data_IF_723687338879
#
_entry.id   IF_723687338879
#
_cell.length_a   1.000
_cell.length_b   1.000
_cell.length_c   1.000
_cell.angle_alpha   90.00
_cell.angle_beta   90.00
_cell.angle_gamma   90.00
#
_symmetry.space_group_name_H-M   'P 1'
#
loop_
_entity.id
_entity.type
_entity.pdbx_description
1 polymer ?
#
# COMPACT_ATOMS: atom_id res chain seq x y z
N UNK A 1 -0.64 15.87 -28.36
CA UNK A 1 0.68 15.78 -27.54
C UNK A 1 -0.48 15.77 -26.33
N UNK A 2 0.21 14.92 -25.10
CA UNK A 2 -0.68 14.96 -23.59
C UNK A 2 0.24 16.42 -23.31
N UNK A 3 -1.34 17.20 -22.74
CA UNK A 3 -0.99 17.96 -21.79
C UNK A 3 0.47 18.39 -20.64
N UNK A 4 1.32 19.00 -20.74
CA UNK A 4 2.40 18.90 -20.16
C UNK A 4 2.10 18.71 -18.37
N UNK A 5 0.59 19.76 -18.15
CA UNK A 5 0.47 19.85 -16.84
C UNK A 5 -0.35 18.38 -16.30
N UNK A 6 -0.69 17.78 -17.10
CA UNK A 6 -1.34 16.22 -17.18
C UNK A 6 -0.91 15.63 -16.70
N UNK A 7 0.70 15.08 -17.50
CA UNK A 7 1.88 14.28 -17.14
C UNK A 7 2.39 14.00 -15.81
N UNK A 8 2.44 15.30 -15.22
CA UNK A 8 3.29 15.85 -13.77
C UNK A 8 1.87 15.68 -12.65
N UNK A 9 0.81 16.09 -12.46
CA UNK A 9 -0.35 15.59 -12.13
C UNK A 9 -0.74 14.40 -11.69
N UNK A 10 -0.64 13.95 -12.97
CA UNK A 10 -1.13 12.33 -12.68
C UNK A 10 -0.05 11.71 -11.97
N UNK A 11 0.99 11.61 -12.31
CA UNK A 11 1.54 10.73 -11.10
C UNK A 11 1.62 11.05 -9.72
N UNK A 12 1.54 13.14 -9.43
CA UNK A 12 1.69 12.93 -8.14
C UNK A 12 0.00 12.66 -7.69
N UNK A 13 -0.34 12.96 -8.22
CA UNK A 13 -2.34 12.21 -7.47
C UNK A 13 -1.87 10.76 -7.30
N UNK A 14 -1.12 10.48 -8.39
CA UNK A 14 -1.30 8.57 -7.66
C UNK A 14 -0.75 8.21 -6.87
N UNK A 15 0.46 8.87 -6.77
CA UNK A 15 1.41 8.63 -5.29
C UNK A 15 0.54 9.03 -3.98
N UNK A 16 -0.16 9.92 -3.90
CA UNK A 16 -0.99 10.61 -2.94
C UNK A 16 -1.99 9.33 -2.50
N UNK A 17 -2.99 9.11 -3.97
CA UNK A 17 -3.82 7.99 -3.68
C UNK A 17 -3.60 6.47 -2.88
N UNK A 18 -2.34 6.56 -3.69
CA UNK A 18 -1.81 4.74 -3.63
C UNK A 18 -1.48 5.19 -1.96
N UNK A 19 -0.83 6.29 -1.31
CA UNK A 19 -0.68 6.26 0.17
C UNK A 19 -1.91 6.19 0.81
N UNK A 20 -2.76 6.87 0.30
CA UNK A 20 -4.42 6.73 0.89
C UNK A 20 -4.93 5.71 1.07
N UNK A 21 -4.80 4.89 -0.51
CA UNK A 21 -5.52 3.75 0.06
C UNK A 21 -4.81 2.64 0.44
N UNK A 22 -3.48 2.81 0.00
CA UNK A 22 -2.75 1.44 1.22
C UNK A 22 -3.17 1.96 2.53
N UNK A 23 -2.96 2.96 2.85
CA UNK A 23 -3.45 3.19 4.76
C UNK A 23 -4.75 2.98 5.00
N UNK A 24 -5.52 2.94 3.69
CA UNK A 24 -6.79 2.33 4.00
C UNK A 24 -7.32 1.02 4.15
N UNK A 25 -6.88 0.54 2.76
CA UNK A 25 -6.19 -1.34 2.90
C UNK A 25 -6.10 -1.23 4.28
N UNK A 26 -4.71 -1.02 4.99
CA UNK A 26 -4.41 -1.42 6.05
C UNK A 26 -5.58 -1.16 7.27
N UNK A 27 -6.15 -0.29 7.26
CA UNK A 27 -7.13 0.13 8.31
C UNK A 27 -8.53 -1.07 8.12
N UNK A 28 -8.68 -1.50 7.08
CA UNK A 28 -9.73 -2.51 6.82
C UNK A 28 -9.47 -3.98 7.22
N UNK A 29 -8.20 -4.15 6.93
CA UNK A 29 -8.16 -5.38 6.97
C UNK A 29 -7.75 -5.80 8.67
N UNK A 30 -7.17 -4.78 9.28
CA UNK A 30 -6.83 -4.63 11.01
C UNK A 30 -8.68 -4.61 11.45
N UNK A 31 -9.37 -4.02 10.78
CA UNK A 31 -10.71 -3.72 11.38
C UNK A 31 -11.37 -5.46 11.26
N UNK A 32 -11.06 -6.32 9.52
CA UNK A 32 -11.95 -7.18 9.52
C UNK A 32 -11.32 -8.38 10.71
N UNK A 33 -9.52 -8.68 10.50
CA UNK A 33 -8.99 -9.58 10.83
C UNK A 33 -8.48 -9.29 12.05
N UNK A 34 -8.33 -8.42 12.83
CA UNK A 34 -7.59 -7.95 13.95
C UNK A 34 -6.42 -8.01 14.24
N UNK A 35 -5.80 -8.36 12.86
CA UNK A 35 -4.00 -8.24 12.85
C UNK A 35 -3.74 -7.14 11.93
N UNK A 36 -2.54 -7.03 12.20
CA UNK A 36 -1.66 -5.89 10.65
C UNK A 36 -1.29 -6.45 9.31
N UNK A 37 -2.14 -5.77 8.53
CA UNK A 37 -1.95 -6.29 7.25
C UNK A 37 -0.57 -7.06 6.83
N UNK A 38 -0.63 -7.52 6.23
CA UNK A 38 0.81 -8.30 5.33
C UNK A 38 1.55 -7.60 4.52
N UNK A 39 2.29 -6.43 5.04
CA UNK A 39 2.91 -5.32 4.26
C UNK A 39 4.31 -5.92 4.77
N UNK A 40 5.54 -5.47 3.72
CA UNK A 40 6.89 -5.34 3.59
C UNK A 40 7.39 -5.19 5.04
N UNK A 41 7.09 -3.80 5.92
CA UNK A 41 7.01 -2.92 6.69
C UNK A 41 6.58 -4.24 7.96
N UNK A 42 5.51 -4.18 8.15
CA UNK A 42 4.98 -5.06 9.31
C UNK A 42 5.60 -6.14 9.63
N UNK A 43 6.07 -7.11 8.22
CA UNK A 43 6.57 -8.47 8.16
C UNK A 43 8.49 -7.56 8.71
N UNK A 44 9.43 -7.29 8.31
CA UNK A 44 10.56 -6.96 8.53
C UNK A 44 10.56 -6.05 9.95
N UNK A 45 9.02 -5.67 10.86
CA UNK A 45 9.23 -5.08 11.96
C UNK A 45 9.08 -6.39 12.86
N UNK A 46 8.31 -7.13 12.82
CA UNK A 46 7.92 -8.20 13.57
C UNK A 46 9.26 -9.88 13.35
N UNK A 47 9.98 -10.21 12.24
CA UNK A 47 11.38 -10.40 12.15
C UNK A 47 12.24 -9.79 12.96
N UNK A 48 12.03 -8.52 13.49
CA UNK A 48 13.20 -7.39 14.03
C UNK A 48 12.74 -8.10 15.61
N UNK A 49 11.86 -7.57 15.87
CA UNK A 49 10.98 -8.24 17.10
C UNK A 49 11.19 -9.50 18.14
N UNK A 50 11.00 -10.79 16.71
CA UNK A 50 11.47 -12.38 17.42
C UNK A 50 12.83 -12.04 17.11
N UNK A 51 14.06 -11.45 16.17
CA UNK A 51 15.64 -11.41 16.94
C UNK A 51 15.93 -10.66 17.85
N UNK A 52 15.03 -9.69 18.19
CA UNK A 52 15.23 -9.23 19.30
C UNK A 52 15.23 -10.07 21.07
N UNK A 53 13.60 -10.60 20.72
CA UNK A 53 13.13 -11.23 22.04
C UNK A 53 14.26 -12.83 21.97
N UNK A 54 14.82 -13.18 20.90
CA UNK A 54 15.63 -14.37 20.76
C UNK A 54 17.02 -13.81 21.72
N UNK A 55 17.49 -12.98 21.34
CA UNK A 55 18.50 -12.10 21.89
C UNK A 55 18.83 -11.79 22.89
N UNK A 56 17.29 -11.60 23.75
CA UNK A 56 16.96 -11.15 25.14
C UNK A 56 17.16 -12.44 25.90
N UNK A 57 16.28 -13.47 25.73
CA UNK A 57 16.24 -14.41 26.11
C UNK A 57 17.34 -15.73 26.20
N UNK A 58 18.12 -15.11 25.26
CA UNK A 58 19.89 -15.30 25.20
C UNK A 58 20.89 -14.72 26.44
N UNK A 59 20.57 -13.41 26.83
CA UNK A 59 21.10 -12.93 27.63
C UNK A 59 20.72 -13.23 29.06
N UNK A 60 19.53 -13.60 28.62
CA UNK A 60 18.41 -13.86 30.47
C UNK A 60 18.66 -15.98 30.63
N UNK A 61 19.62 -16.31 29.97
CA UNK A 61 20.09 -17.50 30.14
C UNK A 61 19.45 -18.64 29.19
N UNK A 62 18.27 -18.47 29.10
CA UNK A 62 17.25 -19.43 27.97
C UNK A 62 18.13 -20.91 27.30
N UNK A 63 17.83 -21.76 27.41
CA UNK A 63 18.27 -22.72 26.64
C UNK A 63 17.97 -23.06 24.88
N UNK A 64 18.87 -23.67 24.20
CA UNK A 64 18.79 -23.24 22.52
C UNK A 64 17.40 -23.35 22.42
N UNK A 65 16.43 -24.75 22.66
CA UNK A 65 15.17 -25.18 22.55
C UNK A 65 14.15 -24.33 22.82
N UNK A 66 14.59 -22.84 24.19
CA UNK A 66 13.46 -22.11 24.17
C UNK A 66 13.26 -20.85 23.16
N UNK A 67 14.69 -20.78 23.12
CA UNK A 67 15.05 -19.44 21.60
C UNK A 67 14.65 -20.05 20.56
N UNK A 68 14.79 -20.91 20.13
CA UNK A 68 14.28 -21.88 18.79
C UNK A 68 12.69 -21.91 18.71
N UNK A 69 11.88 -21.89 20.13
CA UNK A 69 10.98 -21.89 19.93
C UNK A 69 9.67 -21.20 19.64
N UNK A 70 10.44 -19.16 19.91
CA UNK A 70 10.40 -18.50 19.23
C UNK A 70 9.96 -18.34 18.13
N UNK A 71 8.65 -18.99 17.25
CA UNK A 71 8.23 -18.91 15.64
C UNK A 71 8.50 -17.80 15.42
N UNK A 72 8.75 -17.67 14.00
CA UNK A 72 8.14 -15.91 13.64
C UNK A 72 6.81 -15.99 12.67
N UNK A 73 5.99 -14.85 13.39
CA UNK A 73 4.86 -15.06 13.04
C UNK A 73 4.33 -15.42 11.69
N UNK A 74 5.38 -14.89 11.22
CA UNK A 74 4.67 -15.37 9.29
C UNK A 74 4.80 -16.61 8.98
N UNK A 75 5.32 -17.82 9.82
CA UNK A 75 5.27 -19.12 9.58
C UNK A 75 3.91 -19.24 9.88
N UNK A 76 2.98 -18.47 10.81
CA UNK A 76 1.81 -19.09 11.27
C UNK A 76 0.55 -18.46 10.50
N UNK A 77 1.29 -17.52 9.54
CA UNK A 77 0.04 -16.47 8.65
C UNK A 77 -0.65 -17.73 7.46
N UNK A 78 -1.87 -17.95 7.28
CA UNK A 78 -2.48 -18.84 6.60
C UNK A 78 -2.07 -18.19 5.00
N UNK A 79 -1.60 -18.95 4.32
CA UNK A 79 -1.28 -18.37 2.48
C UNK A 79 -3.06 -18.63 1.81
N UNK A 80 -3.91 -18.55 2.16
CA UNK A 80 -4.91 -18.01 1.63
C UNK A 80 -4.98 -16.42 2.30
N UNK A 81 -5.12 -15.75 3.37
CA UNK A 81 -4.86 -14.33 3.88
C UNK A 81 -3.76 -13.70 3.05
N UNK A 82 -2.51 -14.18 2.79
CA UNK A 82 -1.78 -13.51 1.70
C UNK A 82 -2.69 -13.17 0.31
N UNK A 83 -2.85 -14.26 0.21
CA UNK A 83 -3.55 -14.05 -1.35
C UNK A 83 -4.58 -13.11 -1.66
N UNK A 84 -5.35 -13.07 -0.37
CA UNK A 84 -6.57 -12.35 -0.15
C UNK A 84 -6.15 -10.56 -0.33
N UNK A 85 -5.02 -10.70 0.36
CA UNK A 85 -4.36 -9.40 0.47
C UNK A 85 -3.75 -8.85 -0.64
N UNK A 86 -3.05 -9.75 -1.52
CA UNK A 86 -2.38 -9.32 -2.86
C UNK A 86 -3.47 -9.38 -4.00
N UNK A 87 -4.92 -9.70 -3.55
CA UNK A 87 -6.14 -9.53 -4.46
C UNK A 87 -6.61 -8.03 -4.36
N UNK A 88 -7.13 -7.96 -3.25
CA UNK A 88 -7.47 -6.74 -2.43
C UNK A 88 -7.03 -4.96 -3.25
N UNK A 89 -5.03 -5.62 -2.49
CA UNK A 89 -4.29 -4.50 -3.19
C UNK A 89 -4.01 -4.61 -4.52
N UNK A 90 -4.29 -5.45 -5.48
CA UNK A 90 -4.30 -5.28 -6.58
C UNK A 90 -5.16 -4.44 -7.28
N UNK A 91 -6.73 -5.01 -6.90
CA UNK A 91 -7.91 -4.21 -6.99
C UNK A 91 -8.32 -2.65 -6.53
N UNK A 92 -7.32 -2.23 -5.37
CA UNK A 92 -7.24 -1.39 -5.19
C UNK A 92 -6.25 -0.26 -6.25
N UNK A 93 -5.04 -0.79 -6.40
CA UNK A 93 -4.19 0.06 -6.86
C UNK A 93 -4.93 -0.12 -8.72
N UNK A 94 -5.20 -0.83 -9.03
CA UNK A 94 -6.06 -0.62 -10.16
C UNK A 94 -7.04 0.14 -10.44
N UNK A 95 -8.14 0.23 -9.10
CA UNK A 95 -9.24 1.14 -9.33
C UNK A 95 -8.58 2.13 -9.33
N UNK A 96 -7.52 3.05 -8.07
CA UNK A 96 -7.16 3.88 -8.41
C UNK A 96 -6.12 4.56 -9.72
N UNK A 97 -5.90 3.54 -10.31
CA UNK A 97 -5.28 4.15 -11.76
C UNK A 97 -6.27 4.31 -13.11
N UNK A 98 -7.39 3.48 -12.55
CA UNK A 98 -8.25 3.70 -13.85
C UNK A 98 -9.31 5.33 -13.26
N UNK A 99 -9.28 5.67 -11.90
CA UNK A 99 -9.82 6.71 -11.28
C UNK A 99 -8.84 7.93 -12.06
N UNK A 100 -7.60 7.72 -11.51
CA UNK A 100 -6.18 8.74 -12.27
C UNK A 100 -6.46 9.02 -13.34
N UNK A 101 -6.68 8.24 -14.40
CA UNK A 101 -6.77 8.05 -15.74
C UNK A 101 -8.05 9.15 -16.32
N UNK A 102 -9.41 8.91 -15.73
CA UNK A 102 -10.56 9.31 -16.15
C UNK A 102 -10.28 11.13 -15.64
N UNK A 103 -10.12 11.07 -14.53
CA UNK A 103 -9.90 12.05 -13.96
C UNK A 103 -9.24 13.26 -14.73
N UNK A 104 -8.23 12.85 -15.15
CA UNK A 104 -7.08 13.09 -15.91
C UNK A 104 -7.44 13.87 -17.38
N UNK A 105 -8.46 12.73 -18.27
CA UNK A 105 -9.02 12.92 -19.29
C UNK A 105 -9.89 13.81 -18.78
N UNK A 106 -11.13 13.73 -17.79
CA UNK A 106 -11.97 14.48 -17.66
C UNK A 106 -11.44 16.44 -17.11
N UNK A 107 -10.41 16.11 -16.30
CA UNK A 107 -9.69 17.55 -16.52
C UNK A 107 -8.80 18.18 -17.76
N UNK A 108 -8.70 17.35 -18.74
CA UNK A 108 -7.65 17.68 -19.87
C UNK A 108 -9.04 18.20 -20.75
N UNK A 109 -9.92 17.57 -20.79
CA UNK A 109 -10.86 17.86 -22.17
C UNK A 109 -11.39 19.38 -21.26
N UNK A 110 -11.77 19.65 -19.99
CA UNK A 110 -12.17 20.79 -19.30
C UNK A 110 -11.34 22.09 -19.20
N UNK A 111 -9.94 21.76 -19.24
CA UNK A 111 -8.59 22.44 -20.00
C UNK A 111 -8.64 23.05 -21.36
N UNK A 112 -9.08 21.81 -22.56
CA UNK A 112 -9.06 22.28 -23.66
C UNK A 112 -10.40 22.51 -24.41
N UNK A 113 -11.61 22.57 -23.57
CA UNK A 113 -12.85 23.14 -23.99
C UNK A 113 -12.97 24.22 -23.65
N UNK A 114 -12.15 25.47 -23.20
CA UNK A 114 -12.04 26.50 -22.87
C UNK A 114 -11.78 26.70 -24.23
N UNK A 115 -13.37 27.52 -24.72
CA UNK A 115 -13.56 27.78 -26.16
C UNK A 115 -12.60 28.99 -26.98
N UNK A 116 -12.04 28.80 -27.74
CA UNK A 116 -11.00 29.76 -28.62
C UNK A 116 -11.54 30.92 -28.30
N UNK A 117 -10.82 32.05 -27.84
CA UNK A 117 -11.32 33.28 -27.69
C UNK A 117 -11.53 34.06 -28.92
N UNK A 118 -12.85 34.50 -29.88
CA UNK A 118 -12.39 34.79 -30.94
C UNK A 118 -11.65 36.02 -31.13
N UNK A 119 -10.45 35.69 -32.13
CA UNK A 119 -10.23 37.13 -32.54
C UNK A 119 -10.77 38.35 -32.51
N UNK A 120 -10.55 39.13 -31.61
CA UNK A 120 -11.31 40.43 -32.13
C UNK A 120 -10.65 41.53 -32.78
N UNK A 121 -11.07 41.43 -33.81
CA UNK A 121 -10.66 42.65 -34.97
C UNK A 121 -8.82 42.34 -35.16
#
# INVERSE_FOLDING_TARGET
MANPLVSIAVPVAGVLAASLGTKAAEAGWGAVFGEDAPTTKAQKAAQKDVAARRKQLKKDGASKAEIQAIRDPEDDQPVWKLMLWATISGVVLQGLRMAAKRGAKAGAERLTTRRPRPNRG
#
